data_IF_751855197356
#
_entry.id   IF_751855197356
#
_cell.length_a   1.000
_cell.length_b   1.000
_cell.length_c   1.000
_cell.angle_alpha   90.00
_cell.angle_beta   90.00
_cell.angle_gamma   90.00
#
_symmetry.space_group_name_H-M   'P 1'
#
loop_
_entity.id
_entity.type
_entity.pdbx_description
1 polymer ?
#
# COMPACT_ATOMS: atom_id res chain seq x y z
N UNK A 1 -1.73 -12.03 -0.87
CA UNK A 1 -1.90 -12.98 -2.20
C UNK A 1 -3.48 -12.89 -2.18
N UNK A 2 -3.88 -11.69 -2.73
CA UNK A 2 -5.87 -11.25 -2.47
C UNK A 2 -6.49 -12.01 -3.98
N UNK A 3 -5.54 -11.72 -4.80
CA UNK A 3 -6.25 -12.07 -6.19
C UNK A 3 -6.57 -13.54 -6.86
N UNK A 4 -4.82 -14.11 -6.65
CA UNK A 4 -4.40 -15.53 -6.80
C UNK A 4 -5.63 -16.71 -6.15
N UNK A 5 -6.28 -16.83 -5.06
CA UNK A 5 -7.16 -17.04 -4.55
C UNK A 5 -8.47 -17.47 -5.23
N UNK A 6 -9.10 -16.30 -6.10
CA UNK A 6 -10.42 -16.13 -6.71
C UNK A 6 -10.49 -16.77 -8.22
N UNK A 7 -8.74 -17.12 -8.48
CA UNK A 7 -8.52 -17.05 -10.16
C UNK A 7 -9.65 -18.73 -10.52
N UNK A 8 -9.23 -19.45 -9.56
CA UNK A 8 -9.85 -21.23 -10.09
C UNK A 8 -11.62 -20.72 -9.78
N UNK A 9 -12.19 -20.21 -9.24
CA UNK A 9 -13.55 -19.72 -9.70
C UNK A 9 -14.09 -18.72 -10.41
N UNK A 10 -12.93 -17.88 -10.91
CA UNK A 10 -13.20 -17.27 -11.78
C UNK A 10 -12.78 -17.70 -13.53
N UNK A 11 -11.69 -18.77 -13.53
CA UNK A 11 -12.16 -19.90 -14.72
C UNK A 11 -13.18 -21.01 -15.15
N UNK A 12 -13.67 -21.40 -13.89
CA UNK A 12 -14.57 -22.28 -13.86
C UNK A 12 -16.32 -21.32 -14.35
N UNK A 13 -16.24 -20.16 -14.16
CA UNK A 13 -17.36 -19.37 -14.34
C UNK A 13 -17.35 -18.84 -16.24
N UNK A 14 -15.59 -18.67 -16.63
CA UNK A 14 -15.59 -18.32 -17.65
C UNK A 14 -14.59 -19.12 -18.85
N UNK A 15 -14.40 -19.80 -18.79
CA UNK A 15 -13.82 -20.71 -19.09
C UNK A 15 -12.98 -20.69 -20.38
N UNK A 16 -13.56 -19.59 -21.41
CA UNK A 16 -12.57 -19.19 -22.56
C UNK A 16 -11.97 -17.91 -22.28
N UNK A 17 -11.86 -17.13 -21.31
CA UNK A 17 -11.06 -16.16 -20.85
C UNK A 17 -9.93 -16.38 -19.94
N UNK A 18 -8.49 -16.29 -20.63
CA UNK A 18 -7.09 -16.83 -20.12
C UNK A 18 -6.52 -15.04 -19.57
N UNK A 19 -6.27 -15.23 -18.26
CA UNK A 19 -5.88 -14.24 -17.54
C UNK A 19 -3.94 -14.62 -17.40
N UNK A 20 -3.42 -13.37 -17.87
CA UNK A 20 -1.46 -13.47 -17.53
C UNK A 20 -1.72 -12.25 -16.46
N UNK A 21 -1.74 -12.63 -15.23
CA UNK A 21 -1.27 -11.68 -13.92
C UNK A 21 -0.10 -11.25 -13.34
N UNK A 22 0.17 -10.04 -13.71
CA UNK A 22 1.36 -9.66 -13.67
C UNK A 22 1.42 -8.96 -12.14
N UNK A 23 2.06 -9.01 -11.27
CA UNK A 23 2.59 -8.07 -10.30
C UNK A 23 3.80 -6.94 -10.00
N UNK A 24 3.49 -5.26 -10.46
CA UNK A 24 4.10 -4.60 -10.66
C UNK A 24 3.96 -3.53 -10.10
N UNK A 25 4.48 -2.62 -8.60
CA UNK A 25 4.80 -1.65 -7.96
C UNK A 25 4.82 0.02 -8.55
N UNK A 26 5.21 -0.53 -10.03
CA UNK A 26 5.43 0.90 -11.07
C UNK A 26 4.55 1.00 -11.67
N UNK A 27 3.90 2.36 -12.14
CA UNK A 27 2.79 2.74 -12.86
C UNK A 27 3.59 2.01 -14.28
N UNK A 28 2.51 1.20 -15.17
CA UNK A 28 2.53 0.83 -16.61
C UNK A 28 1.55 1.38 -17.47
N UNK A 29 1.68 1.86 -18.94
CA UNK A 29 0.80 1.85 -19.77
C UNK A 29 0.17 1.10 -20.42
N UNK A 30 -1.14 1.24 -20.23
CA UNK A 30 -1.80 0.61 -21.02
C UNK A 30 -1.73 0.20 -22.12
N UNK A 31 -1.61 0.35 -23.23
CA UNK A 31 -1.23 0.64 -24.27
C UNK A 31 0.25 -0.42 -24.61
N UNK A 32 1.33 0.72 -24.18
CA UNK A 32 2.66 -0.48 -24.38
C UNK A 32 2.74 -1.10 -23.76
N UNK A 33 2.35 -1.53 -22.44
CA UNK A 33 2.77 -2.78 -21.62
C UNK A 33 1.52 -3.58 -22.24
N UNK A 34 0.74 -3.58 -22.65
CA UNK A 34 -0.56 -4.53 -23.01
C UNK A 34 -1.45 -4.98 -21.74
N UNK A 35 -1.66 -3.68 -21.29
CA UNK A 35 -2.51 -3.79 -20.02
C UNK A 35 -4.41 -4.08 -20.59
N UNK A 36 -5.02 -5.01 -19.99
CA UNK A 36 -6.51 -5.08 -20.12
C UNK A 36 -6.89 -4.11 -18.77
N UNK A 37 -6.73 -4.38 -18.03
CA UNK A 37 -6.55 -4.24 -16.39
C UNK A 37 -5.80 -4.44 -15.31
N UNK A 38 -5.43 -3.03 -14.37
CA UNK A 38 -4.77 -2.88 -13.66
C UNK A 38 -5.64 -2.66 -11.95
N UNK A 39 -5.46 -3.17 -11.09
CA UNK A 39 -6.38 -3.60 -10.10
C UNK A 39 -5.10 -2.10 -8.99
N UNK A 40 -5.49 -0.67 -8.62
CA UNK A 40 -4.42 -0.40 -7.92
C UNK A 40 -4.87 0.24 -6.59
N UNK A 41 -3.99 0.83 -5.95
CA UNK A 41 -4.34 1.64 -4.35
C UNK A 41 -3.90 3.26 -5.07
N UNK A 42 -5.14 3.60 -5.15
CA UNK A 42 -5.14 4.94 -6.01
C UNK A 42 -6.73 5.71 -5.68
N UNK A 43 -6.40 6.93 -5.03
CA UNK A 43 -7.37 7.77 -5.05
C UNK A 43 -7.82 8.67 -6.83
N UNK A 44 -6.97 8.86 -7.38
CA UNK A 44 -6.43 9.75 -9.02
C UNK A 44 -6.16 8.46 -10.02
N UNK A 45 -6.84 7.80 -10.45
CA UNK A 45 -6.95 6.96 -11.90
C UNK A 45 -5.62 7.87 -12.87
N UNK A 46 -5.15 7.25 -13.67
CA UNK A 46 -4.32 8.12 -14.46
C UNK A 46 -5.99 8.44 -16.26
N UNK A 47 -5.37 9.66 -16.16
CA UNK A 47 -6.24 10.47 -17.05
C UNK A 47 -6.50 9.41 -18.26
N UNK A 48 -7.49 9.74 -18.61
CA UNK A 48 -8.36 9.12 -20.13
C UNK A 48 -8.43 7.46 -19.32
N UNK A 49 -8.36 6.56 -18.62
CA UNK A 49 -8.72 5.63 -17.52
C UNK A 49 -10.22 5.63 -16.97
N UNK A 50 -10.87 4.69 -16.95
CA UNK A 50 -12.20 4.67 -16.28
C UNK A 50 -11.64 3.76 -14.75
N UNK A 51 -12.18 4.64 -13.63
CA UNK A 51 -11.66 4.14 -12.48
C UNK A 51 -13.06 3.19 -11.62
N UNK A 52 -13.08 2.58 -11.38
CA UNK A 52 -13.78 1.88 -10.75
C UNK A 52 -13.55 0.74 -9.11
N UNK A 53 -14.29 2.25 -7.85
CA UNK A 53 -13.95 1.62 -6.98
C UNK A 53 -14.13 0.13 -6.84
N UNK A 54 -13.00 -0.39 -5.74
CA UNK A 54 -13.62 -1.78 -5.27
C UNK A 54 -13.79 -2.29 -4.14
N UNK A 55 -13.00 -1.19 -3.36
CA UNK A 55 -12.60 -1.39 -1.97
C UNK A 55 -11.72 -0.14 -0.93
N UNK A 56 -11.98 0.58 -0.12
CA UNK A 56 -11.08 1.59 0.46
C UNK A 56 -10.07 0.53 1.04
N UNK A 57 -8.73 0.94 1.39
CA UNK A 57 -7.50 0.17 2.19
C UNK A 57 -7.43 0.98 3.27
N UNK A 58 -7.28 0.67 4.44
CA UNK A 58 -6.91 1.12 5.79
C UNK A 58 -5.55 0.62 5.97
N UNK A 59 -4.61 1.80 6.35
CA UNK A 59 -3.36 1.31 6.85
C UNK A 59 -3.56 1.60 8.23
N UNK A 60 -2.76 0.72 9.05
CA UNK A 60 -2.90 1.13 10.30
C UNK A 60 -1.21 0.99 11.07
N UNK A 61 -0.89 1.36 12.12
CA UNK A 61 0.52 1.64 12.33
C UNK A 61 1.03 0.43 13.35
N UNK A 62 1.79 -0.87 13.45
CA UNK A 62 1.75 -1.35 14.13
C UNK A 62 3.36 -1.81 14.71
N UNK A 63 3.31 -2.05 15.54
CA UNK A 63 4.81 -2.76 16.27
C UNK A 63 4.54 -3.93 16.82
N UNK A 64 5.55 -4.83 17.18
CA UNK A 64 5.69 -5.60 18.53
C UNK A 64 5.52 -5.17 20.00
N UNK A 65 4.87 -6.39 20.60
CA UNK A 65 4.66 -5.63 21.81
C UNK A 65 5.61 -5.15 22.64
N UNK A 66 6.85 -6.35 22.58
CA UNK A 66 8.66 -6.14 22.97
C UNK A 66 8.79 -4.97 22.94
N UNK A 67 8.62 -4.13 21.86
CA UNK A 67 8.82 -3.05 21.23
C UNK A 67 8.39 -2.01 21.85
N UNK A 68 6.74 -1.77 22.15
CA UNK A 68 6.58 -1.11 22.80
C UNK A 68 6.79 -0.91 24.04
N UNK A 69 6.80 -1.81 24.74
CA UNK A 69 7.14 -2.43 26.11
C UNK A 69 8.96 -1.66 26.74
N UNK A 70 9.54 -1.73 25.61
CA UNK A 70 10.83 -0.89 25.83
C UNK A 70 10.95 0.44 25.44
N UNK A 71 10.14 1.13 24.39
CA UNK A 71 10.44 2.04 24.18
C UNK A 71 9.37 2.86 24.67
N UNK A 72 7.75 2.82 24.89
CA UNK A 72 6.92 3.06 24.96
C UNK A 72 5.84 3.32 23.84
N UNK A 73 4.01 3.39 24.27
CA UNK A 73 3.10 3.64 23.24
C UNK A 73 3.05 4.93 22.81
N UNK A 74 3.24 5.10 21.34
CA UNK A 74 2.86 6.46 20.64
C UNK A 74 1.18 6.64 20.73
N UNK A 75 0.71 7.93 21.58
CA UNK A 75 -0.83 8.43 21.78
C UNK A 75 -0.71 9.20 21.10
N UNK A 76 -0.14 9.91 19.68
CA UNK A 76 -0.33 10.71 19.11
C UNK A 76 0.75 10.54 17.31
N UNK A 77 0.64 11.12 16.47
CA UNK A 77 1.44 10.68 15.40
C UNK A 77 3.20 11.68 15.93
N UNK A 78 2.82 13.06 16.31
CA UNK A 78 4.33 13.38 16.92
C UNK A 78 5.31 12.35 17.36
N UNK A 79 4.08 11.52 18.33
CA UNK A 79 5.41 10.64 19.48
C UNK A 79 6.17 9.87 18.39
N UNK A 80 5.63 9.53 17.59
CA UNK A 80 6.73 8.64 16.16
C UNK A 80 8.05 9.14 15.39
N UNK A 81 7.82 10.75 15.82
CA UNK A 81 9.43 11.11 15.73
C UNK A 81 10.64 10.52 16.93
N UNK A 82 10.38 9.91 17.58
CA UNK A 82 11.12 9.15 18.59
C UNK A 82 11.17 8.01 18.64
N UNK A 83 10.17 7.26 17.35
CA UNK A 83 10.64 5.77 17.72
C UNK A 83 10.82 5.22 16.11
N UNK A 84 11.68 4.99 16.57
CA UNK A 84 12.39 3.58 15.13
C UNK A 84 11.03 3.00 14.17
N UNK A 85 10.78 3.90 12.97
CA UNK A 85 9.90 3.38 11.84
C UNK A 85 10.71 2.88 10.86
N UNK A 86 9.63 1.59 10.55
CA UNK A 86 10.29 1.61 9.45
C UNK A 86 9.27 1.93 8.16
N UNK A 87 9.68 2.86 7.02
CA UNK A 87 9.72 3.22 5.66
C UNK A 87 9.42 2.22 4.56
N UNK A 88 8.64 2.98 3.88
CA UNK A 88 9.28 1.87 2.54
C UNK A 88 10.39 2.36 1.40
N UNK A 89 10.65 3.49 1.84
CA UNK A 89 11.91 3.95 1.07
C UNK A 89 12.58 3.98 -0.32
N UNK A 90 11.40 4.06 -1.09
CA UNK A 90 11.97 3.96 -3.10
C UNK A 90 11.82 5.42 -2.83
N UNK A 91 11.31 6.55 -2.25
CA UNK A 91 11.79 7.95 -2.30
C UNK A 91 11.43 8.93 -0.73
N UNK A 92 12.34 9.38 -0.86
CA UNK A 92 12.12 10.45 0.47
C UNK A 92 11.15 10.86 1.40
N UNK A 93 9.93 10.78 0.34
CA UNK A 93 8.47 10.93 0.61
C UNK A 93 7.90 9.81 1.85
N UNK A 94 8.49 8.64 1.55
CA UNK A 94 7.46 7.43 2.22
C UNK A 94 8.07 7.05 3.83
N UNK A 95 9.14 8.21 4.10
CA UNK A 95 9.30 8.86 5.58
C UNK A 95 8.52 9.77 6.22
N UNK A 96 7.39 10.54 5.50
CA UNK A 96 6.41 11.41 5.72
C UNK A 96 4.93 11.00 5.83
N UNK A 97 4.67 10.60 6.92
CA UNK A 97 3.52 9.86 6.89
C UNK A 97 2.20 10.68 7.31
N UNK A 98 0.95 10.27 6.62
CA UNK A 98 -0.04 11.08 6.94
C UNK A 98 -1.11 10.99 7.54
N UNK A 99 -1.81 11.46 8.54
CA UNK A 99 -2.94 10.76 9.86
C UNK A 99 -3.51 11.76 9.15
N UNK A 100 -4.98 11.36 9.29
CA UNK A 100 -6.38 11.98 9.39
C UNK A 100 -7.17 11.99 10.28
N UNK A 101 -7.57 12.58 11.08
CA UNK A 101 -8.75 12.30 12.25
C UNK A 101 -9.94 13.48 12.00
N UNK A 102 -10.66 13.12 12.64
CA UNK A 102 -12.00 14.21 12.57
C UNK A 102 -11.85 15.19 11.64
N UNK A 103 -11.44 14.94 10.41
CA UNK A 103 -11.47 16.23 9.32
C UNK A 103 -10.14 16.80 9.09
N UNK A 104 -8.82 16.40 10.57
CA UNK A 104 -7.88 17.35 10.67
C UNK A 104 -6.76 16.30 9.65
N UNK A 105 -5.86 16.64 9.17
CA UNK A 105 -4.71 16.20 8.25
C UNK A 105 -3.77 16.50 8.82
N UNK A 106 -2.81 15.37 9.47
CA UNK A 106 -1.77 15.80 9.85
C UNK A 106 -0.12 14.78 9.23
N UNK A 107 1.36 15.59 8.91
CA UNK A 107 2.14 14.83 8.27
C UNK A 107 3.27 14.85 9.53
N UNK A 108 3.51 13.61 9.51
CA UNK A 108 4.69 13.55 10.30
C UNK A 108 5.60 13.03 9.65
N UNK A 109 7.21 13.62 9.91
CA UNK A 109 8.63 13.11 9.90
C UNK A 109 8.51 12.07 10.64
N UNK A 110 8.77 10.91 10.18
CA UNK A 110 9.53 9.56 10.79
C UNK A 110 11.01 9.29 10.60
N UNK A 111 11.58 8.64 11.33
CA UNK A 111 12.47 8.33 11.57
C UNK A 111 12.89 6.50 12.12
N UNK A 112 13.90 6.39 11.54
CA UNK A 112 14.39 4.89 11.19
C UNK A 112 15.94 4.29 10.81
N UNK A 113 16.51 3.20 11.38
CA UNK A 113 17.56 2.52 11.00
C UNK A 113 17.42 1.61 9.48
N UNK A 114 16.10 1.07 9.68
CA UNK A 114 15.35 0.66 8.30
C UNK A 114 14.18 1.09 7.64
N UNK A 115 14.79 0.47 6.26
CA UNK A 115 13.43 0.89 5.29
C UNK A 115 13.35 -0.53 4.52
N UNK A 116 12.24 -1.17 4.14
CA UNK A 116 11.59 -2.25 3.23
C UNK A 116 10.72 -1.99 2.33
N UNK A 117 10.59 -1.83 0.98
CA UNK A 117 9.83 -2.15 0.20
C UNK A 117 9.20 -2.89 -0.55
N UNK A 118 9.59 -4.26 -0.23
CA UNK A 118 9.04 -5.78 -0.32
C UNK A 118 9.11 -6.67 0.74
N UNK A 119 8.11 -7.30 1.00
CA UNK A 119 8.33 -8.52 2.15
C UNK A 119 9.00 -9.81 2.11
N UNK A 120 9.43 -9.85 0.49
CA UNK A 120 9.89 -11.02 0.24
C UNK A 120 11.72 -10.88 1.01
N UNK A 121 11.65 -11.74 2.20
CA UNK A 121 12.73 -12.36 3.08
C UNK A 121 12.37 -13.75 2.88
#
# INVERSE_FOLDING_TARGET
FVIHPLMMAFFHRYPQVDVCLRLEDRPLDFIDDGIDLALRITDTPSPGLHGKPLMPIRHVICATEAYLQQHGTPYTPQDLRAHSCISLGETPADARWKFRREGKTETVQTYGRYAANHTAV
#
